data_IF_259004887035
#
_entry.id   IF_259004887035
#
_cell.length_a   1.000
_cell.length_b   1.000
_cell.length_c   1.000
_cell.angle_alpha   90.00
_cell.angle_beta   90.00
_cell.angle_gamma   90.00
#
_symmetry.space_group_name_H-M   'P 1'
#
loop_
_entity.id
_entity.type
_entity.pdbx_description
1 polymer ?
#
# COMPACT_ATOMS: atom_id res chain seq x y z
N UNK A 1 30.61 30.84 -30.78
CA UNK A 1 29.17 30.12 -30.94
C UNK A 1 29.11 28.69 -30.74
N UNK A 2 29.48 27.77 -29.55
CA UNK A 2 29.74 26.75 -29.43
C UNK A 2 29.55 26.27 -28.20
N UNK A 3 28.61 26.87 -26.76
CA UNK A 3 28.75 26.91 -25.60
C UNK A 3 26.90 26.39 -25.41
N UNK A 4 25.89 26.41 -26.54
CA UNK A 4 24.47 26.39 -25.94
C UNK A 4 23.99 24.52 -26.19
N UNK A 5 24.89 23.90 -26.53
CA UNK A 5 24.55 22.16 -27.41
C UNK A 5 24.72 21.69 -25.52
N UNK A 6 25.94 22.16 -24.94
CA UNK A 6 26.42 21.11 -24.14
C UNK A 6 25.13 21.23 -22.51
N UNK A 7 24.72 22.30 -22.44
CA UNK A 7 23.82 22.69 -21.48
C UNK A 7 22.40 21.77 -21.96
N UNK A 8 22.09 21.51 -23.04
CA UNK A 8 20.59 20.94 -23.38
C UNK A 8 20.73 19.49 -23.96
N UNK A 9 21.71 19.06 -23.33
CA UNK A 9 21.74 17.59 -23.49
C UNK A 9 21.87 17.63 -21.90
N UNK A 10 22.60 17.97 -20.68
CA UNK A 10 22.64 17.97 -19.35
C UNK A 10 20.93 18.06 -18.78
N UNK A 11 20.38 18.84 -19.23
CA UNK A 11 19.02 19.17 -18.95
C UNK A 11 17.84 17.45 -18.84
N UNK A 12 18.23 17.17 -19.98
CA UNK A 12 17.84 15.85 -20.84
C UNK A 12 17.75 14.73 -19.85
N UNK A 13 19.16 14.43 -19.26
CA UNK A 13 19.30 13.22 -18.14
C UNK A 13 18.67 13.52 -16.84
N UNK A 14 18.62 14.88 -16.70
CA UNK A 14 17.76 14.74 -15.09
C UNK A 14 16.21 14.43 -15.49
N UNK A 15 15.78 15.08 -16.48
CA UNK A 15 14.13 14.41 -16.50
C UNK A 15 14.21 12.52 -16.18
N UNK A 16 15.27 11.93 -16.94
CA UNK A 16 15.21 10.46 -17.02
C UNK A 16 15.05 10.13 -15.75
N UNK A 17 16.28 10.74 -14.99
CA UNK A 17 16.41 10.02 -13.30
C UNK A 17 15.17 10.07 -12.64
N UNK A 18 14.02 10.34 -12.73
CA UNK A 18 13.60 11.07 -11.87
C UNK A 18 12.47 10.03 -11.53
N UNK A 19 12.37 8.62 -12.39
CA UNK A 19 11.27 8.15 -11.62
C UNK A 19 11.56 6.38 -10.70
N UNK A 20 12.31 6.91 -9.90
CA UNK A 20 12.45 6.14 -9.22
C UNK A 20 11.11 5.99 -7.97
N UNK A 21 9.74 5.65 -9.50
CA UNK A 21 9.13 4.76 -8.33
C UNK A 21 9.05 3.66 -7.83
N UNK A 22 8.95 4.09 -6.10
CA UNK A 22 9.17 3.52 -4.95
C UNK A 22 7.65 2.16 -5.48
N UNK A 23 8.24 0.81 -5.28
CA UNK A 23 7.13 0.12 -6.13
C UNK A 23 5.96 -0.20 -5.23
N UNK A 24 4.98 -0.43 -5.67
CA UNK A 24 3.84 0.13 -4.84
C UNK A 24 3.58 -1.47 -3.58
N UNK A 25 4.11 -0.62 -2.52
CA UNK A 25 3.83 -2.00 -1.25
C UNK A 25 2.78 -2.88 -1.24
N UNK A 26 2.95 -4.08 -1.02
CA UNK A 26 2.11 -4.88 -0.66
C UNK A 26 1.19 -4.62 0.41
N UNK A 27 0.01 -5.47 0.15
CA UNK A 27 -0.67 -5.19 1.56
C UNK A 27 -0.34 -6.09 2.87
N UNK A 28 0.42 -7.37 2.60
CA UNK A 28 1.04 -7.50 3.55
C UNK A 28 2.33 -6.59 4.73
N UNK A 29 3.30 -6.18 3.66
CA UNK A 29 3.86 -5.14 3.72
C UNK A 29 3.32 -3.64 4.77
N UNK A 30 2.08 -3.26 4.47
CA UNK A 30 1.60 -2.26 4.92
C UNK A 30 0.85 -2.33 6.10
N UNK A 31 0.67 -3.99 6.15
CA UNK A 31 0.02 -4.47 8.08
C UNK A 31 1.10 -4.47 8.84
N UNK A 32 2.66 -4.94 8.43
CA UNK A 32 3.84 -5.07 9.05
C UNK A 32 3.95 -3.55 9.37
N UNK A 33 4.30 -2.70 8.77
CA UNK A 33 4.64 -1.16 9.19
C UNK A 33 3.36 -0.49 10.00
N UNK A 34 2.30 -0.76 9.82
CA UNK A 34 1.13 -0.62 10.90
C UNK A 34 1.42 -1.08 12.24
N UNK A 35 1.96 -2.77 12.33
CA UNK A 35 1.95 -3.43 13.57
C UNK A 35 3.12 -2.69 14.34
N UNK A 36 4.45 -2.14 13.41
CA UNK A 36 5.54 -2.16 14.32
C UNK A 36 5.71 -0.57 14.62
N UNK A 37 4.52 0.63 13.93
CA UNK A 37 4.52 1.41 14.50
C UNK A 37 3.60 1.57 15.98
N UNK A 38 1.85 0.82 15.74
CA UNK A 38 1.19 0.31 16.71
C UNK A 38 1.30 -0.74 17.08
N UNK A 39 2.08 -1.03 17.88
CA UNK A 39 1.56 -2.37 18.50
C UNK A 39 0.87 -2.81 19.44
N UNK A 40 -0.01 -1.89 19.54
CA UNK A 40 -1.34 -2.23 20.32
C UNK A 40 -2.29 -2.19 19.77
N UNK A 41 -2.28 -1.66 18.22
CA UNK A 41 -3.49 -2.17 17.82
C UNK A 41 -3.76 -3.74 17.64
N UNK A 42 -5.25 -4.07 18.47
CA UNK A 42 -5.32 -5.56 17.89
C UNK A 42 -6.12 -5.85 16.97
N UNK A 43 -6.96 -4.82 16.21
CA UNK A 43 -7.47 -5.19 15.00
C UNK A 43 -6.90 -4.28 13.56
N UNK A 44 -6.34 -4.42 12.63
CA UNK A 44 -5.94 -3.68 11.71
C UNK A 44 -7.06 -3.77 10.38
N UNK A 45 -7.50 -3.04 9.90
CA UNK A 45 -8.79 -3.47 8.86
C UNK A 45 -8.51 -4.23 7.53
N UNK A 46 -7.25 -3.66 7.48
CA UNK A 46 -6.83 -4.36 6.00
C UNK A 46 -6.84 -5.48 6.15
N UNK A 47 -5.87 -6.25 7.30
CA UNK A 47 -5.74 -7.24 7.86
C UNK A 47 -6.87 -8.01 7.73
N UNK A 48 -8.20 -7.71 8.61
CA UNK A 48 -9.38 -8.21 8.69
C UNK A 48 -10.03 -8.22 7.34
N UNK A 49 -10.06 -7.01 6.27
CA UNK A 49 -10.91 -7.48 5.01
C UNK A 49 -9.87 -8.47 4.48
N UNK A 50 -8.71 -8.60 4.23
CA UNK A 50 -7.79 -9.92 3.54
C UNK A 50 -8.42 -11.00 3.80
N UNK A 51 -8.42 -11.48 5.34
CA UNK A 51 -8.61 -12.53 5.84
C UNK A 51 -9.69 -12.92 5.53
N UNK A 52 -10.86 -11.53 5.53
CA UNK A 52 -12.44 -12.12 4.98
C UNK A 52 -12.70 -12.46 3.66
N UNK A 53 -11.81 -12.12 2.86
CA UNK A 53 -11.97 -12.01 1.33
C UNK A 53 -11.40 -13.84 1.09
N UNK A 54 -10.21 -13.94 1.64
CA UNK A 54 -10.00 -15.63 1.84
C UNK A 54 -10.95 -16.39 2.32
N UNK A 55 -11.62 -16.04 3.00
CA UNK A 55 -12.93 -16.93 3.47
C UNK A 55 -13.86 -17.23 2.62
N UNK A 56 -14.21 -16.38 2.14
CA UNK A 56 -15.54 -16.07 1.02
C UNK A 56 -15.81 -14.96 1.28
N UNK A 57 -15.49 -13.94 2.23
CA UNK A 57 -16.57 -12.87 2.36
C UNK A 57 -16.46 -11.64 1.34
N UNK A 58 -17.48 -10.66 1.28
CA UNK A 58 -17.13 -9.70 0.37
C UNK A 58 -16.17 -8.63 1.14
N UNK A 59 -16.37 -8.67 2.12
CA UNK A 59 -15.18 -7.45 3.29
C UNK A 59 -15.32 -8.17 4.60
N UNK A 60 -14.35 -7.51 5.58
CA UNK A 60 -14.27 -7.33 6.81
C UNK A 60 -13.97 -5.99 7.85
N UNK A 61 -14.06 -5.84 8.66
CA UNK A 61 -14.04 -4.49 9.60
C UNK A 61 -13.57 -4.89 10.57
N UNK A 62 -12.78 -4.02 11.83
CA UNK A 62 -12.55 -4.10 12.96
C UNK A 62 -13.45 -3.55 13.96
N UNK A 63 -14.60 -4.31 14.50
CA UNK A 63 -15.52 -4.02 15.61
C UNK A 63 -14.88 -3.16 16.56
N UNK A 64 -15.20 -2.05 16.95
CA UNK A 64 -14.14 -1.25 17.88
C UNK A 64 -13.22 -1.62 18.29
N UNK A 65 -12.17 -1.57 17.40
CA UNK A 65 -10.90 -2.01 17.32
C UNK A 65 -9.90 -3.40 17.67
N UNK A 66 -11.01 -3.68 18.39
CA UNK A 66 -10.69 -5.41 18.89
C UNK A 66 -10.78 -6.80 18.11
N UNK A 67 -11.95 -6.66 17.27
CA UNK A 67 -12.76 -8.10 16.62
C UNK A 67 -12.84 -7.86 15.47
N UNK A 68 -12.48 -9.18 14.66
CA UNK A 68 -12.37 -8.87 13.36
C UNK A 68 -13.94 -8.97 12.92
N UNK A 69 -15.18 -8.56 11.89
CA UNK A 69 -16.17 -8.93 11.73
C UNK A 69 -16.12 -9.05 10.08
N UNK A 70 -16.64 -9.92 9.57
CA UNK A 70 -16.46 -10.69 8.27
C UNK A 70 -18.11 -9.86 7.65
N UNK A 71 -18.61 -10.21 6.92
CA UNK A 71 -20.04 -9.40 6.57
C UNK A 71 -20.21 -9.68 4.29
N UNK A 72 -21.13 -10.00 4.33
CA UNK A 72 -21.94 -10.38 3.16
C UNK A 72 -21.11 -12.27 2.71
N UNK A 73 -22.18 -12.83 2.40
CA UNK A 73 -20.66 -14.12 1.82
C UNK A 73 -20.77 -13.58 0.10
N UNK A 74 -19.50 -13.96 -0.17
CA UNK A 74 -19.65 -13.79 -1.59
C UNK A 74 -20.11 -15.08 -2.62
N UNK A 75 -21.19 -16.22 -2.20
CA UNK A 75 -21.85 -16.98 -2.59
C UNK A 75 -22.94 -16.67 -1.70
N UNK A 76 -24.29 -16.39 -2.08
CA UNK A 76 -25.58 -16.35 -1.60
C UNK A 76 -26.40 -17.36 -1.95
#
# INVERSE_FOLDING_TARGET
MKFTIAFLVLALAVCAYSQEEAAPLSPEQVIDIIKENNPDVACINLECRLSCSKQGFRSGYCLAGASCTCVGPLAA
#
